data_IF_825992477837
#
_entry.id   IF_825992477837
#
_cell.length_a   1.000
_cell.length_b   1.000
_cell.length_c   1.000
_cell.angle_alpha   90.00
_cell.angle_beta   90.00
_cell.angle_gamma   90.00
#
_symmetry.space_group_name_H-M   'P 1'
#
loop_
_entity.id
_entity.type
_entity.pdbx_description
1 polymer ?
#
# COMPACT_ATOMS: atom_id res chain seq x y z
N UNK A 1 -29.41 27.40 4.36
CA UNK A 1 -27.90 28.46 5.04
C UNK A 1 -27.07 27.54 5.52
N UNK A 2 -27.45 26.69 6.61
CA UNK A 2 -26.50 25.97 7.46
C UNK A 2 -25.86 24.66 7.19
N UNK A 3 -26.68 24.13 5.71
CA UNK A 3 -25.80 22.93 5.27
C UNK A 3 -24.52 23.31 4.34
N UNK A 4 -24.36 24.94 3.83
CA UNK A 4 -23.77 25.08 3.27
C UNK A 4 -22.38 25.23 3.98
N UNK A 5 -22.69 25.94 5.03
CA UNK A 5 -21.41 26.25 6.24
C UNK A 5 -20.89 24.93 6.44
N UNK A 6 -21.69 23.82 6.90
CA UNK A 6 -20.79 22.78 7.00
C UNK A 6 -19.77 21.99 5.69
N UNK A 7 -19.89 22.36 4.66
CA UNK A 7 -19.55 21.89 3.59
C UNK A 7 -18.15 22.39 3.31
N UNK A 8 -18.32 23.83 3.38
CA UNK A 8 -17.23 24.58 3.75
C UNK A 8 -15.80 24.40 4.67
N UNK A 9 -17.03 24.04 5.76
CA UNK A 9 -16.03 23.77 7.10
C UNK A 9 -15.14 22.52 7.10
N UNK A 10 -15.73 21.66 6.24
CA UNK A 10 -15.39 20.25 6.29
C UNK A 10 -14.35 20.23 5.21
N UNK A 11 -14.11 20.81 4.28
CA UNK A 11 -13.25 21.46 2.86
C UNK A 11 -12.18 21.94 3.32
N UNK A 12 -12.15 23.08 4.57
CA UNK A 12 -11.31 23.48 5.22
C UNK A 12 -10.26 22.68 5.89
N UNK A 13 -11.22 21.86 6.77
CA UNK A 13 -10.66 21.19 7.25
C UNK A 13 -9.83 20.03 6.31
N UNK A 14 -10.06 19.25 5.25
CA UNK A 14 -9.39 18.73 4.48
C UNK A 14 -7.92 19.21 4.55
N UNK A 15 -8.00 20.73 3.75
CA UNK A 15 -7.22 21.20 3.37
C UNK A 15 -5.96 21.68 4.37
N UNK A 16 -6.34 21.85 5.56
CA UNK A 16 -5.44 21.82 6.71
C UNK A 16 -4.84 21.10 6.94
N UNK A 17 -5.24 19.58 7.12
CA UNK A 17 -4.54 18.44 7.48
C UNK A 17 -4.04 17.91 6.29
N UNK A 18 -4.12 18.34 5.27
CA UNK A 18 -3.11 18.12 3.98
C UNK A 18 -2.28 18.41 4.44
N UNK A 19 -2.29 20.01 4.48
CA UNK A 19 -1.21 21.15 4.24
C UNK A 19 -0.23 20.58 5.69
N UNK A 20 -1.13 20.25 7.37
CA UNK A 20 0.06 19.79 8.00
C UNK A 20 0.85 18.65 8.24
N UNK A 21 0.37 17.57 6.48
CA UNK A 21 0.69 16.15 6.79
C UNK A 21 1.75 16.48 5.56
N UNK A 22 2.13 17.26 4.68
CA UNK A 22 2.81 17.82 3.60
C UNK A 22 3.57 19.14 3.85
N UNK A 23 3.60 19.92 5.00
CA UNK A 23 4.53 20.57 5.33
C UNK A 23 6.10 20.08 5.93
N UNK A 24 7.00 20.49 5.09
CA UNK A 24 8.45 20.33 5.08
C UNK A 24 8.80 21.34 6.10
N UNK A 25 9.49 21.21 7.03
CA UNK A 25 10.07 22.72 7.73
C UNK A 25 11.36 23.03 6.61
N UNK A 26 11.53 24.26 6.39
CA UNK A 26 12.03 25.31 5.59
C UNK A 26 11.88 25.12 4.18
N UNK A 27 10.96 24.22 3.59
CA UNK A 27 10.78 23.64 2.18
C UNK A 27 9.93 23.74 2.05
N UNK A 28 8.70 24.05 2.97
CA UNK A 28 7.48 24.29 2.12
C UNK A 28 6.51 23.12 2.16
N UNK A 29 5.50 23.01 1.17
CA UNK A 29 4.74 22.07 1.05
C UNK A 29 5.33 20.90 -0.14
N UNK A 30 5.47 19.80 0.30
CA UNK A 30 5.99 18.63 -0.64
C UNK A 30 4.37 18.17 -1.82
N UNK A 31 4.76 18.77 -2.70
CA UNK A 31 3.81 18.19 -3.88
C UNK A 31 3.57 16.95 -4.01
N UNK A 32 4.60 16.46 -3.59
CA UNK A 32 4.30 14.80 -4.28
C UNK A 32 3.08 14.14 -3.61
N UNK A 33 3.87 14.50 -1.81
CA UNK A 33 3.26 13.69 -0.30
C UNK A 33 2.00 14.36 -0.71
N UNK A 34 1.20 15.30 -1.18
CA UNK A 34 0.06 16.28 -1.47
C UNK A 34 -0.61 15.52 -2.53
N UNK A 35 -0.51 15.31 -3.87
CA UNK A 35 -0.87 14.19 -4.72
C UNK A 35 -1.05 12.43 -4.26
N UNK A 36 -0.19 12.12 -3.45
CA UNK A 36 -0.62 10.78 -2.78
C UNK A 36 -1.33 11.03 -1.47
N UNK A 37 -1.59 12.02 -0.44
CA UNK A 37 -2.77 11.87 -0.13
C UNK A 37 -3.99 11.86 -0.60
N UNK A 38 -3.84 12.80 -2.10
CA UNK A 38 -5.49 12.99 -2.85
C UNK A 38 -5.52 12.00 -3.48
N UNK A 39 -4.55 10.86 -3.48
CA UNK A 39 -5.00 9.56 -4.53
C UNK A 39 -5.46 8.77 -3.68
N UNK A 40 -4.83 8.90 -2.43
CA UNK A 40 -5.33 7.75 -1.39
C UNK A 40 -7.36 8.37 -1.28
N UNK A 41 -7.66 9.66 -1.08
CA UNK A 41 -8.78 9.86 -0.94
C UNK A 41 -9.80 9.34 -1.69
N UNK A 42 -9.17 9.13 -3.65
CA UNK A 42 -10.00 9.38 -4.27
C UNK A 42 -10.06 7.67 -4.35
N UNK A 43 -9.24 6.66 -4.64
CA UNK A 43 -9.19 5.39 -4.17
C UNK A 43 -10.63 5.06 -2.82
N UNK A 44 -10.45 5.81 -2.14
CA UNK A 44 -11.30 5.35 -0.69
C UNK A 44 -13.12 5.89 -1.30
N UNK A 45 -13.10 7.35 -1.56
CA UNK A 45 -14.10 7.67 -2.78
C UNK A 45 -14.23 6.39 -3.71
N UNK A 46 -14.23 6.05 -4.35
CA UNK A 46 -14.35 4.93 -5.36
C UNK A 46 -14.51 3.85 -4.83
N UNK A 47 -14.31 3.08 -3.72
CA UNK A 47 -15.03 2.20 -3.13
C UNK A 47 -16.20 2.54 -1.86
N UNK A 48 -16.67 3.62 -2.18
CA UNK A 48 -17.84 4.27 -1.37
C UNK A 48 -18.68 3.78 -3.08
N UNK A 49 -18.50 3.47 -3.43
CA UNK A 49 -19.44 2.86 -5.18
C UNK A 49 -18.90 1.04 -5.06
N UNK A 50 -20.52 0.73 -5.73
CA UNK A 50 -20.24 -0.36 -6.71
C UNK A 50 -19.37 -0.59 -7.69
N UNK A 51 -18.85 -0.55 -8.23
CA UNK A 51 -17.57 -0.33 -9.22
C UNK A 51 -16.82 0.46 -8.95
N UNK A 52 -16.02 0.42 -8.78
CA UNK A 52 -14.80 0.84 -7.80
C UNK A 52 -14.12 1.78 -9.40
N UNK A 53 -13.98 1.17 -10.32
CA UNK A 53 -13.12 0.91 -11.57
C UNK A 53 -13.80 2.19 -11.98
N UNK A 54 -15.50 2.06 -12.47
CA UNK A 54 -16.03 3.40 -13.04
C UNK A 54 -16.08 4.27 -12.63
N UNK A 55 -15.94 4.15 -10.73
CA UNK A 55 -16.13 5.38 -10.23
C UNK A 55 -14.34 6.28 -10.13
N UNK A 56 -13.50 5.77 -10.82
CA UNK A 56 -12.48 6.49 -10.63
C UNK A 56 -12.19 6.74 -12.09
N UNK A 57 -12.64 6.15 -13.33
CA UNK A 57 -12.62 6.72 -14.80
C UNK A 57 -13.62 7.82 -15.01
N UNK A 58 -14.86 8.04 -13.70
CA UNK A 58 -15.67 9.50 -14.10
C UNK A 58 -14.94 9.81 -12.99
N UNK A 59 -14.09 9.69 -12.31
CA UNK A 59 -13.51 11.01 -11.57
C UNK A 59 -12.30 11.70 -12.33
N UNK A 60 -12.08 11.04 -13.11
CA UNK A 60 -10.57 11.18 -14.08
C UNK A 60 -10.82 11.97 -14.93
N UNK A 61 -12.26 11.91 -15.78
CA UNK A 61 -12.73 12.38 -16.51
C UNK A 61 -13.39 13.75 -16.40
N UNK A 62 -14.05 13.63 -15.12
CA UNK A 62 -14.35 15.30 -14.19
C UNK A 62 -13.12 15.80 -14.32
N UNK A 63 -12.12 15.62 -13.95
CA UNK A 63 -10.99 15.70 -13.39
C UNK A 63 -10.18 16.82 -14.67
N UNK A 64 -10.64 16.17 -15.82
CA UNK A 64 -9.91 16.66 -16.75
C UNK A 64 -10.88 17.54 -17.51
N UNK A 65 -12.32 17.61 -17.19
CA UNK A 65 -12.92 19.05 -17.66
C UNK A 65 -12.64 20.17 -16.99
N UNK A 66 -12.27 19.63 -15.38
CA UNK A 66 -12.54 20.66 -14.57
C UNK A 66 -11.09 21.84 -14.57
N UNK A 67 -9.76 20.57 -15.53
CA UNK A 67 -8.56 21.17 -15.19
C UNK A 67 -8.30 21.75 -16.62
N UNK A 68 -9.10 21.51 -17.83
CA UNK A 68 -8.93 22.02 -19.04
C UNK A 68 -8.27 21.76 -19.79
N UNK A 69 -7.56 20.31 -19.48
CA UNK A 69 -6.41 19.49 -19.31
C UNK A 69 -6.24 17.77 -19.46
N UNK A 70 -6.09 16.82 -20.52
CA UNK A 70 -5.67 15.88 -20.29
C UNK A 70 -4.62 15.53 -19.23
N UNK A 71 -3.98 14.32 -18.81
CA UNK A 71 -3.21 13.73 -18.19
C UNK A 71 -1.70 13.29 -19.52
N UNK A 72 -0.54 14.16 -18.63
CA UNK A 72 0.33 13.70 -19.93
C UNK A 72 0.43 12.14 -20.29
N UNK A 73 0.83 12.23 -21.35
CA UNK A 73 0.48 11.10 -22.49
C UNK A 73 1.85 10.32 -22.47
N UNK A 74 2.98 10.83 -22.79
CA UNK A 74 4.39 10.39 -22.71
C UNK A 74 4.87 9.44 -21.76
N UNK A 75 5.93 8.89 -21.63
CA UNK A 75 6.47 8.09 -20.54
C UNK A 75 6.82 8.73 -19.25
N UNK A 76 6.36 7.82 -17.98
CA UNK A 76 7.18 8.62 -16.78
C UNK A 76 8.00 8.11 -17.01
N UNK A 77 9.50 8.77 -16.61
CA UNK A 77 10.72 8.19 -16.13
C UNK A 77 10.49 7.58 -14.60
N UNK A 78 11.90 6.37 -14.40
CA UNK A 78 11.62 5.62 -13.75
C UNK A 78 12.21 6.01 -12.23
N UNK A 79 12.05 7.71 -12.37
CA UNK A 79 12.04 8.56 -10.58
C UNK A 79 10.67 9.14 -10.44
N UNK A 80 10.24 9.66 -11.27
CA UNK A 80 8.68 10.44 -11.76
C UNK A 80 7.61 10.20 -10.52
N UNK A 81 7.88 8.67 -9.88
CA UNK A 81 6.88 8.42 -8.81
C UNK A 81 7.94 8.19 -7.68
N UNK A 82 7.75 8.31 -6.39
CA UNK A 82 8.60 7.36 -5.15
C UNK A 82 8.08 6.25 -4.80
N UNK A 83 9.04 5.37 -3.98
CA UNK A 83 9.09 3.87 -3.61
C UNK A 83 7.87 3.60 -3.15
N UNK A 84 7.04 2.39 -3.85
CA UNK A 84 6.00 1.66 -3.75
C UNK A 84 5.41 1.46 -2.05
N UNK A 85 6.59 1.58 -1.25
CA UNK A 85 6.28 1.24 -0.05
C UNK A 85 5.98 3.10 0.55
N UNK A 86 6.54 3.85 0.10
CA UNK A 86 5.81 5.55 0.44
C UNK A 86 4.81 5.90 -0.41
N UNK A 87 4.26 5.20 -1.72
CA UNK A 87 3.29 5.60 -2.15
C UNK A 87 2.05 4.79 -1.06
N UNK A 88 2.54 3.64 -0.84
CA UNK A 88 1.39 2.92 0.27
C UNK A 88 0.98 3.37 1.24
N UNK A 89 1.72 4.34 2.10
CA UNK A 89 1.94 5.35 3.55
C UNK A 89 1.32 6.01 3.47
N UNK A 90 1.21 6.87 2.15
CA UNK A 90 0.90 7.99 1.81
C UNK A 90 -0.50 8.10 1.41
N UNK A 91 -0.41 7.42 0.21
CA UNK A 91 -2.11 7.20 -0.03
C UNK A 91 -3.40 6.71 1.13
N UNK A 92 -2.49 5.79 2.27
CA UNK A 92 -3.08 5.00 3.07
C UNK A 92 -3.91 5.81 4.05
N UNK A 93 -2.96 7.39 4.45
CA UNK A 93 -3.24 8.19 5.41
C UNK A 93 -4.16 9.13 4.19
N UNK A 94 -3.85 9.19 3.22
CA UNK A 94 -5.29 9.84 2.46
C UNK A 94 -6.36 9.24 2.84
N UNK A 95 -6.41 7.89 1.92
CA UNK A 95 -7.90 7.07 2.51
C UNK A 95 -8.32 7.05 4.52
N UNK A 96 -7.45 7.05 5.13
CA UNK A 96 -7.82 7.40 6.60
C UNK A 96 -8.53 8.62 6.48
N UNK A 97 -7.84 9.53 6.49
CA UNK A 97 -8.88 11.25 6.22
C UNK A 97 -9.93 11.21 5.11
N UNK A 98 -10.10 10.72 3.92
CA UNK A 98 -11.57 10.51 3.14
C UNK A 98 -12.47 9.81 4.65
N UNK A 99 -11.91 8.46 5.14
CA UNK A 99 -12.93 7.87 6.00
C UNK A 99 -13.52 8.97 7.17
N UNK A 100 -12.79 9.30 7.87
CA UNK A 100 -13.11 10.42 9.18
C UNK A 100 -14.03 11.68 8.80
N UNK A 101 -13.63 12.01 7.76
CA UNK A 101 -14.15 12.84 7.31
C UNK A 101 -15.30 12.82 6.21
N UNK A 102 -15.27 11.69 5.98
CA UNK A 102 -16.67 11.55 4.97
C UNK A 102 -17.58 10.46 6.09
N UNK A 103 -17.71 10.29 7.40
CA UNK A 103 -18.18 10.10 8.54
C UNK A 103 -19.15 11.25 8.97
N UNK A 104 -18.43 12.04 9.05
CA UNK A 104 -19.21 13.53 9.30
C UNK A 104 -19.84 14.10 8.10
N UNK A 105 -19.70 13.72 6.92
CA UNK A 105 -20.16 13.76 5.79
C UNK A 105 -22.18 13.87 5.87
N UNK A 106 -23.05 15.07 5.79
CA UNK A 106 -24.00 14.49 6.03
C UNK A 106 -24.97 13.97 4.44
N UNK A 107 -24.10 14.38 3.90
CA UNK A 107 -24.69 14.20 2.16
C UNK A 107 -24.63 12.88 1.76
N UNK A 108 -24.64 13.08 0.16
CA UNK A 108 -23.97 11.48 -0.28
C UNK A 108 -22.91 11.27 -0.93
N UNK A 109 -22.42 10.06 -1.55
CA UNK A 109 -20.96 9.87 -1.29
C UNK A 109 -20.61 10.81 -2.89
N UNK A 110 -21.37 10.97 -4.29
CA UNK A 110 -21.43 11.60 -4.97
C UNK A 110 -20.63 12.89 -4.88
N UNK A 111 -21.59 14.11 -3.49
CA UNK A 111 -20.97 15.13 -3.40
C UNK A 111 -19.65 15.30 -2.86
N UNK A 112 -19.31 14.09 -2.13
CA UNK A 112 -18.06 14.15 -1.64
C UNK A 112 -17.02 14.34 -2.21
N UNK A 113 -17.60 13.26 -3.28
CA UNK A 113 -16.18 13.01 -3.87
C UNK A 113 -16.28 14.44 -5.08
N UNK A 114 -17.45 14.70 -5.53
CA UNK A 114 -16.75 15.93 -6.14
C UNK A 114 -16.11 17.34 -5.42
N UNK A 115 -16.72 17.25 -4.06
CA UNK A 115 -15.50 17.98 -2.96
C UNK A 115 -14.13 17.91 -3.08
N UNK A 116 -13.91 16.57 -3.17
CA UNK A 116 -12.59 16.27 -3.33
C UNK A 116 -11.56 16.72 -4.59
N UNK A 117 -12.62 16.46 -5.62
CA UNK A 117 -11.99 16.98 -6.78
C UNK A 117 -11.92 18.67 -6.85
N UNK A 118 -12.95 19.22 -6.44
CA UNK A 118 -12.31 20.72 -6.12
C UNK A 118 -11.17 21.28 -5.81
N UNK A 119 -10.76 20.31 -4.43
CA UNK A 119 -10.20 20.76 -3.48
C UNK A 119 -8.54 20.21 -4.39
N UNK A 120 -8.77 19.37 -5.09
CA UNK A 120 -7.62 18.67 -6.22
C UNK A 120 -7.45 19.50 -7.00
N UNK A 121 -8.10 20.15 -8.03
CA UNK A 121 -8.59 21.41 -8.97
C UNK A 121 -7.44 22.76 -8.32
N UNK A 122 -8.02 23.26 -6.69
CA UNK A 122 -7.38 24.25 -6.29
C UNK A 122 -6.00 23.48 -6.05
N UNK A 123 -6.02 22.82 -5.72
CA UNK A 123 -4.24 23.30 -5.70
C UNK A 123 -3.32 22.88 -6.95
N UNK A 124 -3.99 21.97 -8.06
CA UNK A 124 -3.09 22.26 -9.39
C UNK A 124 -3.07 23.45 -9.43
N UNK A 125 -4.31 24.24 -9.97
CA UNK A 125 -4.27 25.51 -10.41
C UNK A 125 -3.93 26.55 -9.68
N UNK A 126 -3.11 26.30 -8.34
CA UNK A 126 -1.80 27.33 -7.10
C UNK A 126 -0.90 26.63 -7.92
N UNK A 127 -0.62 25.46 -7.79
CA UNK A 127 1.08 24.48 -8.92
C UNK A 127 1.58 25.70 -9.59
N UNK A 128 0.23 25.44 -10.54
CA UNK A 128 0.84 26.17 -11.87
C UNK A 128 1.26 27.73 -11.96
N UNK A 129 0.97 28.29 -10.87
CA UNK A 129 1.20 29.89 -10.34
C UNK A 129 2.64 29.72 -10.29
N UNK A 130 3.35 28.23 -9.74
CA UNK A 130 4.59 28.33 -9.19
C UNK A 130 5.62 27.70 -10.42
N UNK A 131 4.87 27.22 -11.67
CA UNK A 131 5.39 26.27 -12.61
C UNK A 131 5.35 24.94 -12.77
N UNK A 132 4.38 24.79 -12.26
CA UNK A 132 4.23 23.51 -12.35
C UNK A 132 2.89 22.99 -13.57
N UNK A 133 3.30 22.23 -14.25
CA UNK A 133 2.64 21.95 -15.79
C UNK A 133 1.13 21.18 -14.73
N UNK A 134 0.15 21.27 -15.24
CA UNK A 134 -1.30 20.77 -14.62
C UNK A 134 -1.57 19.38 -15.28
N UNK A 135 -0.67 18.95 -16.21
CA UNK A 135 -1.17 17.80 -16.77
C UNK A 135 0.28 16.92 -16.46
N UNK A 136 1.17 17.30 -16.50
CA UNK A 136 2.26 16.41 -15.78
C UNK A 136 1.67 16.09 -14.20
N UNK A 137 1.15 16.85 -13.15
CA UNK A 137 0.47 16.48 -11.69
C UNK A 137 -0.46 15.55 -11.96
N UNK A 138 -1.49 16.13 -13.29
CA UNK A 138 -2.52 14.88 -13.76
C UNK A 138 -2.44 13.55 -13.55
N UNK A 139 -1.30 14.00 -14.45
CA UNK A 139 -0.80 12.39 -14.64
C UNK A 139 0.03 11.51 -13.68
N UNK A 140 0.38 12.24 -12.52
CA UNK A 140 1.29 11.54 -11.26
C UNK A 140 -0.29 11.05 -10.69
N UNK A 141 -0.87 11.99 -10.33
CA UNK A 141 -2.03 12.17 -9.69
C UNK A 141 -2.77 10.67 -10.01
N UNK A 142 -2.99 10.41 -11.59
CA UNK A 142 -3.72 9.26 -11.92
C UNK A 142 -3.15 7.99 -11.40
N UNK A 143 -1.72 7.95 -11.46
CA UNK A 143 -0.91 6.92 -11.69
C UNK A 143 -0.61 6.23 -10.06
N UNK A 144 -0.40 7.25 -9.38
CA UNK A 144 -0.14 7.28 -7.78
C UNK A 144 -1.57 6.70 -7.51
N UNK A 145 -3.23 6.88 -8.01
CA UNK A 145 -4.39 6.95 -7.64
C UNK A 145 -4.58 5.08 -8.40
N UNK A 146 -4.06 4.68 -9.54
CA UNK A 146 -3.87 3.50 -10.09
C UNK A 146 -3.40 2.55 -9.09
N UNK A 147 -1.87 2.87 -8.13
CA UNK A 147 -0.84 1.87 -7.65
C UNK A 147 -1.84 1.92 -6.59
N UNK A 148 -2.24 2.58 -5.70
CA UNK A 148 -3.17 2.59 -4.97
C UNK A 148 -3.98 1.66 -4.29
N UNK A 149 -4.89 1.77 -5.45
CA UNK A 149 -6.05 0.75 -5.39
C UNK A 149 -5.89 -0.64 -6.15
N UNK A 150 -4.76 -1.02 -6.88
CA UNK A 150 -3.92 -2.14 -7.29
C UNK A 150 -3.49 -2.25 -5.45
N UNK A 151 -2.96 -2.05 -4.84
CA UNK A 151 -2.43 -2.48 -3.77
C UNK A 151 -3.73 -2.99 -2.73
N UNK A 152 -4.73 -2.32 -2.45
CA UNK A 152 -5.73 -2.74 -1.89
C UNK A 152 -6.52 -3.82 -2.63
N UNK A 153 -6.90 -3.73 -3.57
CA UNK A 153 -7.47 -5.13 -4.04
C UNK A 153 -6.69 -5.87 -3.96
N UNK A 154 -4.91 -6.26 -4.24
CA UNK A 154 -4.23 -7.59 -3.91
C UNK A 154 -4.74 -7.73 -2.69
N UNK A 155 -4.76 -6.70 -1.14
CA UNK A 155 -4.70 -7.11 0.12
C UNK A 155 -6.10 -7.94 0.21
N UNK A 156 -7.11 -7.30 -0.69
CA UNK A 156 -8.48 -8.26 -0.69
C UNK A 156 -8.29 -9.24 -1.23
N UNK A 157 -8.12 -9.30 -2.56
CA UNK A 157 -8.39 -10.50 -3.58
C UNK A 157 -7.22 -11.74 -3.18
N UNK A 158 -5.97 -11.48 -3.01
CA UNK A 158 -5.01 -12.30 -2.88
C UNK A 158 -5.13 -13.47 -1.36
N UNK A 159 -5.93 -12.10 -0.01
CA UNK A 159 -6.59 -13.12 1.34
C UNK A 159 -7.60 -13.89 0.51
N UNK A 160 -8.59 -13.47 -0.37
CA UNK A 160 -9.77 -14.44 -0.29
C UNK A 160 -9.02 -15.68 -1.40
N UNK A 161 -8.37 -15.52 -2.22
CA UNK A 161 -7.92 -16.48 -3.16
C UNK A 161 -7.38 -17.48 -2.32
N UNK A 162 -6.63 -17.02 -1.35
CA UNK A 162 -5.47 -17.45 -0.23
C UNK A 162 -6.56 -18.47 0.63
N UNK A 163 -7.68 -17.99 1.16
CA UNK A 163 -8.63 -18.65 1.90
C UNK A 163 -9.52 -19.89 1.18
N UNK A 164 -10.02 -19.36 -0.05
CA UNK A 164 -10.76 -20.30 -1.10
C UNK A 164 -9.73 -21.52 -1.44
N UNK A 165 -8.62 -21.62 -1.90
CA UNK A 165 -7.83 -22.65 -2.71
C UNK A 165 -6.74 -23.01 -1.99
N UNK A 166 -5.99 -22.54 -0.67
CA UNK A 166 -5.14 -23.23 -0.20
C UNK A 166 -5.87 -23.56 1.08
N UNK A 167 -6.85 -22.82 1.45
CA UNK A 167 -7.30 -23.42 3.07
C UNK A 167 -8.85 -24.02 3.24
N UNK A 168 -9.34 -23.79 2.08
CA UNK A 168 -10.56 -24.17 1.60
C UNK A 168 -10.44 -25.62 1.03
N UNK A 169 -9.79 -25.84 -0.42
CA UNK A 169 -9.34 -26.80 -0.97
C UNK A 169 -7.88 -27.84 -0.57
N UNK A 170 -6.90 -27.23 -0.75
CA UNK A 170 -5.40 -27.58 -0.19
C UNK A 170 -5.69 -28.36 1.20
N UNK A 171 -6.33 -27.59 1.99
CA UNK A 171 -6.34 -27.17 3.90
C UNK A 171 -5.00 -27.00 4.48
N UNK A 172 -4.64 -26.18 4.20
CA UNK A 172 -3.72 -25.24 4.32
C UNK A 172 -3.89 -24.93 5.79
N UNK A 173 -3.08 -24.88 6.91
CA UNK A 173 -3.04 -23.93 7.73
C UNK A 173 -2.98 -22.50 7.92
N UNK A 174 -3.70 -21.79 8.73
CA UNK A 174 -3.54 -20.57 9.00
C UNK A 174 -1.97 -20.36 8.94
N UNK A 175 -1.41 -20.48 9.47
CA UNK A 175 -0.22 -20.12 9.94
C UNK A 175 1.05 -20.76 8.58
N UNK A 176 0.41 -21.46 7.80
CA UNK A 176 1.01 -22.14 6.25
C UNK A 176 0.67 -20.57 5.42
N UNK A 177 -0.51 -20.13 5.52
CA UNK A 177 -0.94 -18.72 4.68
C UNK A 177 -0.12 -17.73 5.23
N UNK A 178 0.03 -17.15 6.37
CA UNK A 178 0.89 -16.22 6.79
C UNK A 178 2.16 -16.54 6.15
N UNK A 179 2.36 -17.14 6.36
CA UNK A 179 4.22 -18.02 5.92
C UNK A 179 4.28 -17.53 4.41
N UNK A 180 3.39 -18.06 3.90
CA UNK A 180 3.71 -17.99 2.54
C UNK A 180 3.61 -16.52 1.67
N UNK A 181 2.35 -15.43 2.31
CA UNK A 181 2.48 -14.84 2.12
C UNK A 181 3.19 -13.38 1.90
N UNK A 182 3.86 -13.65 3.36
CA UNK A 182 4.86 -12.98 3.64
C UNK A 182 6.45 -13.40 3.18
N UNK A 183 6.24 -14.79 3.04
CA UNK A 183 7.54 -15.10 2.25
C UNK A 183 7.12 -14.53 1.06
N UNK A 184 6.67 -14.67 -0.12
CA UNK A 184 6.37 -14.44 -1.15
C UNK A 184 6.61 -12.31 -1.16
N UNK A 185 6.19 -11.57 -0.48
CA UNK A 185 6.57 -10.50 -0.55
C UNK A 185 8.63 -10.03 -0.46
N UNK A 186 8.97 -11.09 0.80
CA UNK A 186 10.37 -10.97 0.66
C UNK A 186 11.27 -11.39 -0.15
N UNK A 187 10.50 -12.55 -0.87
CA UNK A 187 10.82 -13.04 -2.32
C UNK A 187 10.55 -12.21 -3.33
N UNK A 188 9.96 -11.52 -3.55
CA UNK A 188 9.48 -10.72 -4.42
C UNK A 188 10.46 -9.54 -4.45
N UNK A 189 10.43 -8.63 -3.12
CA UNK A 189 11.38 -7.42 -2.96
C UNK A 189 12.81 -7.98 -3.32
N UNK A 190 13.69 -9.03 -2.71
CA UNK A 190 14.83 -9.21 -3.19
C UNK A 190 14.99 -9.57 -4.77
N UNK A 191 14.15 -9.91 -5.39
CA UNK A 191 13.99 -10.11 -7.38
C UNK A 191 14.42 -8.59 -7.53
N UNK A 192 13.10 -7.65 -6.78
CA UNK A 192 13.20 -6.38 -7.34
C UNK A 192 14.40 -5.85 -7.57
N UNK A 193 15.46 -6.00 -7.26
CA UNK A 193 16.66 -5.59 -7.09
C UNK A 193 17.78 -6.21 -7.44
N UNK A 194 17.30 -7.33 -8.17
CA UNK A 194 18.14 -8.37 -8.65
C UNK A 194 19.38 -8.95 -7.07
N UNK A 195 18.91 -9.38 -6.02
CA UNK A 195 19.69 -9.14 -4.67
C UNK A 195 20.51 -8.45 -4.91
N UNK A 196 20.97 -7.15 -5.56
CA UNK A 196 22.05 -6.33 -5.31
C UNK A 196 22.20 -5.40 -4.49
N UNK A 197 21.06 -4.82 -4.21
CA UNK A 197 20.68 -3.28 -3.62
C UNK A 197 20.74 -4.31 -1.63
N UNK A 198 21.60 -3.75 -0.81
CA UNK A 198 21.42 -4.09 0.33
C UNK A 198 22.15 -5.94 1.08
N UNK A 199 22.95 -6.22 -0.03
CA UNK A 199 23.58 -7.67 0.86
C UNK A 199 24.68 -6.57 1.56
N UNK A 200 24.19 -6.10 3.03
CA UNK A 200 24.63 -6.52 4.43
C UNK A 200 24.18 -7.76 4.70
N UNK A 201 24.95 -8.45 4.79
CA UNK A 201 24.98 -9.58 6.42
C UNK A 201 24.27 -8.68 7.57
N UNK A 202 22.97 -8.40 7.40
CA UNK A 202 22.60 -7.75 8.23
C UNK A 202 21.88 -8.31 9.66
N UNK A 203 21.87 -7.73 10.73
CA UNK A 203 22.25 -8.88 11.94
C UNK A 203 21.49 -8.66 12.99
N UNK A 204 21.09 -9.66 13.29
CA UNK A 204 20.05 -9.86 14.22
C UNK A 204 18.67 -8.63 13.80
N UNK A 205 17.98 -7.65 14.61
CA UNK A 205 17.22 -6.73 14.58
C UNK A 205 17.37 -5.74 13.79
N UNK A 206 18.46 -5.60 13.06
CA UNK A 206 18.94 -4.96 11.95
C UNK A 206 18.49 -4.84 10.62
N UNK A 207 17.13 -4.64 10.33
CA UNK A 207 16.36 -5.47 9.19
C UNK A 207 17.82 -3.87 7.88
N UNK A 208 17.53 -4.70 6.81
CA UNK A 208 17.60 -3.43 5.84
C UNK A 208 16.92 -2.71 5.15
N UNK A 209 16.76 -1.57 4.88
CA UNK A 209 15.82 -0.14 4.83
C UNK A 209 14.43 -0.86 4.11
N UNK A 210 14.80 -1.31 2.65
CA UNK A 210 13.63 -1.97 1.53
C UNK A 210 13.31 -3.00 2.61
N UNK A 211 13.70 -3.76 3.00
CA UNK A 211 12.84 -5.06 3.97
C UNK A 211 12.07 -4.11 4.96
N UNK A 212 12.74 -3.39 5.89
CA UNK A 212 12.10 -2.82 6.81
C UNK A 212 11.25 -2.11 6.42
N UNK A 213 10.89 -1.66 5.38
CA UNK A 213 9.90 -0.35 5.03
C UNK A 213 8.89 -2.04 4.03
N UNK A 214 9.37 -2.88 3.83
CA UNK A 214 7.91 -3.66 3.36
C UNK A 214 7.36 -4.44 4.48
N UNK A 215 8.56 -4.14 5.69
CA UNK A 215 7.93 -5.16 6.39
C UNK A 215 7.20 -4.26 7.54
N UNK A 216 7.08 -3.00 7.37
CA UNK A 216 6.24 -1.97 7.96
C UNK A 216 5.16 -1.77 7.60
N UNK A 217 4.77 -2.02 6.18
CA UNK A 217 3.66 -2.18 5.88
C UNK A 217 3.07 -3.09 5.70
N UNK A 218 3.09 -4.49 5.94
CA UNK A 218 2.69 -5.64 6.74
C UNK A 218 2.00 -5.01 7.61
N UNK A 219 2.95 -4.43 9.25
CA UNK A 219 2.61 -4.36 10.03
C UNK A 219 1.73 -3.28 10.46
N UNK A 220 2.05 -2.40 9.71
CA UNK A 220 0.35 -1.17 9.09
C UNK A 220 -1.02 -2.29 8.67
N UNK A 221 -0.69 -2.62 8.36
CA UNK A 221 -2.08 -3.45 7.34
C UNK A 221 -2.72 -4.46 8.48
N UNK A 222 -2.04 -5.40 9.27
CA UNK A 222 -2.44 -5.30 10.33
C UNK A 222 -3.04 -5.10 11.74
N UNK A 223 -2.12 -4.12 12.08
CA UNK A 223 -2.73 -2.71 13.15
C UNK A 223 -3.99 -2.71 12.38
N UNK A 224 -4.16 -2.22 11.26
CA UNK A 224 -5.73 -1.54 10.59
C UNK A 224 -6.63 -2.44 10.86
N UNK A 225 -6.31 -3.45 11.03
CA UNK A 225 -7.87 -4.50 11.01
C UNK A 225 -7.72 -5.05 11.86
N UNK A 226 -6.79 -4.53 12.96
CA UNK A 226 -7.07 -4.62 14.68
C UNK A 226 -6.44 -5.94 15.72
N UNK A 227 -4.85 -5.54 14.79
CA UNK A 227 -3.83 -6.70 15.45
C UNK A 227 -3.12 -5.89 16.30
N UNK A 228 -3.12 -6.12 17.71
CA UNK A 228 -2.55 -4.86 18.71
C UNK A 228 -0.92 -4.39 18.09
N UNK A 229 -0.70 -3.44 18.60
CA UNK A 229 0.62 -2.89 17.91
C UNK A 229 1.79 -2.97 19.54
N UNK A 230 1.50 -3.09 20.65
CA UNK A 230 2.18 -3.33 21.61
C UNK A 230 3.44 -3.74 21.58
N UNK A 231 3.60 -4.80 21.13
CA UNK A 231 5.01 -5.29 21.11
C UNK A 231 5.99 -5.30 19.63
N UNK A 232 7.04 -5.27 19.90
CA UNK A 232 8.09 -5.03 18.38
C UNK A 232 7.57 -6.29 17.59
N UNK A 233 7.42 -6.53 16.54
CA UNK A 233 7.43 -7.55 15.35
C UNK A 233 8.51 -8.24 15.34
N UNK A 234 9.87 -7.22 15.79
CA UNK A 234 11.32 -8.30 15.33
C UNK A 234 11.63 -9.24 16.67
N UNK A 235 10.75 -9.03 17.81
CA UNK A 235 10.86 -10.04 18.62
C UNK A 235 10.68 -11.38 17.98
N UNK A 236 11.80 -12.05 18.83
CA UNK A 236 12.11 -13.76 18.27
C UNK A 236 12.39 -14.36 17.14
N UNK A 237 12.96 -13.05 16.29
CA UNK A 237 14.08 -13.23 15.48
C UNK A 237 14.87 -14.27 15.94
N UNK A 238 15.43 -15.67 14.54
CA UNK A 238 16.26 -16.43 14.98
C UNK A 238 17.67 -15.54 15.26
N UNK A 239 18.47 -15.84 16.22
CA UNK A 239 20.43 -15.21 16.00
C UNK A 239 20.65 -15.94 14.63
N UNK A 240 21.28 -15.01 13.89
CA UNK A 240 21.95 -14.65 12.67
C UNK A 240 22.68 -16.11 12.71
N UNK A 241 22.93 -17.56 13.62
CA UNK A 241 24.11 -18.28 13.67
C UNK A 241 23.21 -19.27 12.33
N UNK A 242 22.00 -19.37 12.24
CA UNK A 242 21.36 -20.45 11.21
C UNK A 242 21.86 -19.67 9.77
N UNK A 243 21.85 -21.01 9.27
CA UNK A 243 21.33 -20.70 7.98
C UNK A 243 20.57 -20.26 7.17
N UNK A 244 19.80 -19.69 5.78
CA UNK A 244 18.70 -19.20 5.84
C UNK A 244 17.64 -20.42 5.58
N UNK A 245 16.57 -19.98 6.06
CA UNK A 245 15.79 -21.31 6.21
C UNK A 245 13.64 -20.62 5.75
N UNK A 246 13.75 -20.37 4.26
CA UNK A 246 12.69 -19.62 3.80
C UNK A 246 11.65 -20.34 3.78
N UNK A 247 10.79 -20.55 3.95
CA UNK A 247 9.19 -21.27 3.50
C UNK A 247 8.98 -21.53 2.06
N UNK A 248 10.47 -22.56 1.49
CA UNK A 248 10.25 -22.11 0.12
C UNK A 248 8.83 -23.08 -0.70
N UNK A 249 8.56 -24.11 -0.19
CA UNK A 249 7.62 -24.44 -0.58
C UNK A 249 6.47 -24.16 -1.07
N UNK A 250 5.71 -23.55 0.48
CA UNK A 250 4.56 -22.39 0.67
C UNK A 250 4.68 -21.37 -0.38
N UNK A 251 5.83 -20.88 -1.00
CA UNK A 251 6.29 -19.79 -1.25
C UNK A 251 5.50 -20.47 -3.00
N UNK A 252 6.62 -21.56 -3.37
CA UNK A 252 6.14 -22.07 -4.79
C UNK A 252 4.88 -22.20 -4.61
N UNK A 253 4.33 -22.63 -3.57
CA UNK A 253 2.52 -23.29 -4.49
C UNK A 253 1.90 -22.04 -4.34
N UNK A 254 2.11 -21.07 -3.73
CA UNK A 254 1.40 -19.84 -3.87
C UNK A 254 2.18 -18.85 -4.56
N UNK A 255 3.01 -18.56 -5.29
CA UNK A 255 3.66 -17.63 -6.79
C UNK A 255 2.85 -17.99 -7.86
N UNK A 256 2.04 -19.38 -8.40
CA UNK A 256 1.37 -19.11 -9.47
C UNK A 256 -0.13 -18.73 -9.68
N UNK A 257 -0.79 -18.68 -7.85
CA UNK A 257 -1.82 -17.53 -7.66
C UNK A 257 -1.67 -15.80 -7.17
N UNK A 258 -0.51 -16.17 -6.98
CA UNK A 258 -0.06 -14.24 -7.04
C UNK A 258 0.37 -14.01 -8.37
N UNK A 259 1.11 -14.62 -9.25
CA UNK A 259 1.58 -14.57 -10.55
C UNK A 259 0.33 -14.48 -11.71
N UNK A 260 -0.98 -15.29 -11.63
CA UNK A 260 -2.45 -15.13 -12.25
C UNK A 260 -2.84 -13.66 -12.01
N UNK A 261 -2.92 -13.37 -10.36
CA UNK A 261 -3.48 -11.93 -10.14
C UNK A 261 -2.97 -10.60 -10.89
N UNK A 262 -1.72 -10.99 -9.88
CA UNK A 262 -0.92 -9.65 -10.85
C UNK A 262 -0.46 -9.69 -12.15
N UNK A 263 -0.84 -10.51 -12.64
CA UNK A 263 -0.82 -10.41 -14.13
C UNK A 263 -2.55 -9.77 -14.78
N UNK A 264 -3.37 -10.09 -13.75
CA UNK A 264 -4.86 -9.50 -13.92
C UNK A 264 -5.22 -8.20 -13.74
N UNK A 265 -4.53 -7.45 -12.84
CA UNK A 265 -4.53 -6.27 -12.80
C UNK A 265 -3.26 -5.29 -13.49
N UNK A 266 -2.56 -6.12 -14.21
CA UNK A 266 -1.53 -5.86 -14.89
C UNK A 266 -0.07 -4.86 -13.78
N UNK A 267 0.08 -5.56 -12.63
CA UNK A 267 0.89 -5.30 -11.70
C UNK A 267 2.15 -6.45 -11.90
N UNK A 268 3.41 -5.51 -12.79
CA UNK A 268 4.29 -6.08 -13.66
C UNK A 268 5.51 -5.86 -12.69
N UNK A 269 5.97 -4.84 -12.01
CA UNK A 269 6.89 -4.39 -11.04
C UNK A 269 6.82 -5.23 -9.54
N UNK A 270 8.34 -5.72 -9.74
CA UNK A 270 8.24 -6.61 -8.48
C UNK A 270 8.20 -6.17 -7.21
N UNK A 271 8.76 -4.99 -6.81
CA UNK A 271 8.54 -3.96 -5.93
C UNK A 271 7.05 -3.73 -5.39
N UNK A 272 6.10 -3.24 -6.14
CA UNK A 272 4.88 -3.33 -6.35
C UNK A 272 4.41 -4.42 -5.61
N UNK A 273 4.38 -5.43 -6.24
CA UNK A 273 4.33 -6.93 -6.00
C UNK A 273 4.22 -6.89 -4.40
N UNK A 274 5.53 -6.63 -4.14
CA UNK A 274 6.17 -7.08 -2.75
C UNK A 274 5.69 -6.46 -1.99
N UNK A 275 4.93 -5.28 -2.03
CA UNK A 275 3.86 -4.10 -1.38
C UNK A 275 2.68 -4.86 -1.12
N UNK A 276 2.23 -5.27 -2.21
CA UNK A 276 1.13 -6.12 -2.45
C UNK A 276 0.89 -7.33 -1.39
N UNK A 277 1.96 -8.01 -1.66
CA UNK A 277 2.06 -9.47 -0.91
C UNK A 277 1.89 -8.97 0.64
N UNK A 278 2.96 -7.87 1.10
CA UNK A 278 2.97 -7.61 2.13
C UNK A 278 1.69 -6.91 2.98
N UNK A 279 0.99 -6.10 2.50
CA UNK A 279 -0.69 -6.08 2.40
C UNK A 279 -1.48 -7.03 2.71
N UNK A 280 -1.34 -8.39 1.80
CA UNK A 280 -2.23 -9.26 2.40
C UNK A 280 -2.26 -10.16 3.19
N UNK A 281 -0.51 -10.05 3.30
CA UNK A 281 -0.09 -10.75 4.34
C UNK A 281 -0.12 -10.30 6.19
N UNK A 282 0.03 -8.85 6.18
CA UNK A 282 -1.10 -7.95 6.90
C UNK A 282 -2.12 -8.29 7.33
N UNK A 283 -3.30 -8.34 6.37
CA UNK A 283 -4.58 -8.56 6.60
C UNK A 283 -4.41 -10.43 7.09
N UNK A 284 -3.69 -11.14 6.39
CA UNK A 284 -4.14 -12.76 6.81
C UNK A 284 -3.60 -12.93 8.18
N UNK A 285 -2.63 -11.94 8.66
CA UNK A 285 -2.04 -11.70 10.16
C UNK A 285 -3.52 -10.92 11.04
N UNK A 286 -4.31 -10.04 10.69
CA UNK A 286 -5.35 -9.61 11.37
C UNK A 286 -6.38 -10.55 11.25
N UNK A 287 -6.40 -11.39 10.64
CA UNK A 287 -7.51 -12.74 10.59
C UNK A 287 -7.32 -13.76 11.13
N UNK A 288 -5.63 -13.72 11.25
CA UNK A 288 -5.65 -15.18 11.94
C UNK A 288 -5.39 -15.12 13.55
N UNK A 289 -4.99 -14.04 14.02
CA UNK A 289 -4.84 -13.05 14.76
C UNK A 289 -5.52 -12.29 15.99
N UNK A 290 -6.17 -12.01 15.30
CA UNK A 290 -7.31 -10.82 15.63
C UNK A 290 -8.10 -10.97 16.39
N UNK A 291 -8.87 -10.23 17.21
CA UNK A 291 -10.28 -10.39 18.03
C UNK A 291 -9.67 -11.36 19.49
N UNK A 292 -10.88 -11.44 20.42
CA UNK A 292 -10.82 -11.97 21.67
C UNK A 292 -9.80 -13.06 21.85
N UNK A 293 -10.32 -14.43 20.66
CA UNK A 293 -10.16 -15.69 20.87
C UNK A 293 -9.15 -16.05 19.54
N UNK A 294 -8.17 -15.42 19.48
CA UNK A 294 -7.07 -15.29 18.36
C UNK A 294 -6.94 -17.00 17.69
N UNK A 295 -7.10 -17.59 16.68
CA UNK A 295 -6.53 -18.69 16.34
C UNK A 295 -5.47 -19.00 16.22
N UNK A 296 -4.53 -18.23 16.13
CA UNK A 296 -2.70 -18.43 16.07
C UNK A 296 -2.78 -16.92 16.96
N UNK A 297 -1.64 -17.24 18.36
CA UNK A 297 -1.53 -16.09 19.33
C UNK A 297 -0.85 -15.23 18.79
N UNK A 298 -0.84 -13.87 18.66
CA UNK A 298 -0.09 -12.39 17.82
C UNK A 298 1.51 -12.70 18.32
N UNK A 299 1.81 -13.47 20.03
CA UNK A 299 3.08 -13.65 19.73
C UNK A 299 4.01 -14.67 18.99
N UNK A 300 3.05 -15.59 18.64
CA UNK A 300 2.87 -16.19 17.54
C UNK A 300 3.31 -15.99 15.87
N UNK A 301 2.02 -15.76 15.77
CA UNK A 301 1.47 -14.97 14.57
C UNK A 301 2.80 -13.79 13.59
N UNK A 302 3.25 -13.04 14.67
CA UNK A 302 4.16 -11.84 14.37
C UNK A 302 5.40 -12.41 14.07
N UNK A 303 6.38 -13.28 14.78
CA UNK A 303 7.88 -13.81 14.87
C UNK A 303 7.60 -14.83 13.58
N UNK A 304 6.14 -15.27 13.07
CA UNK A 304 6.31 -16.19 11.78
C UNK A 304 6.38 -15.54 10.84
N UNK A 305 5.57 -14.47 10.69
CA UNK A 305 5.42 -13.80 9.60
C UNK A 305 6.74 -12.62 9.04
N UNK A 306 7.49 -12.02 10.33
CA UNK A 306 8.54 -11.56 10.15
C UNK A 306 9.74 -12.78 9.94
N UNK A 307 9.46 -14.24 10.38
CA UNK A 307 10.91 -14.28 10.02
C UNK A 307 10.59 -15.45 8.35
N UNK A 308 9.04 -15.35 8.10
CA UNK A 308 8.98 -15.93 6.34
C UNK A 308 9.44 -14.89 5.33
N UNK A 309 9.16 -13.61 5.95
CA UNK A 309 9.43 -12.34 4.67
C UNK A 309 11.13 -12.14 4.82
N UNK A 310 11.71 -12.21 6.45
CA UNK A 310 13.29 -11.96 6.59
C UNK A 310 13.97 -12.72 5.57
N UNK A 311 13.64 -14.32 5.76
CA UNK A 311 14.43 -15.45 5.40
C UNK A 311 14.16 -15.74 3.71
N UNK A 312 13.47 -15.38 3.21
CA UNK A 312 12.97 -15.10 1.89
C UNK A 312 13.36 -14.37 0.89
N UNK A 313 13.72 -13.20 1.87
CA UNK A 313 14.11 -11.79 1.44
C UNK A 313 15.98 -12.43 1.36
N UNK A 314 16.64 -12.85 2.29
CA UNK A 314 18.11 -13.46 2.94
C UNK A 314 18.26 -14.25 1.38
N UNK A 315 17.41 -15.34 1.66
CA UNK A 315 17.98 -16.35 0.62
C UNK A 315 18.22 -15.88 -0.62
N UNK A 316 17.40 -15.47 -1.62
CA UNK A 316 17.37 -14.78 -2.70
C UNK A 316 18.97 -13.85 -2.67
N UNK A 317 19.26 -13.08 -1.62
CA UNK A 317 20.18 -12.33 -1.84
C UNK A 317 21.39 -13.22 -1.94
N UNK A 318 21.47 -14.46 -0.97
CA UNK A 318 22.27 -15.29 -0.79
C UNK A 318 22.72 -16.20 -2.41
N UNK A 319 21.60 -16.56 -2.83
CA UNK A 319 21.63 -17.19 -3.84
C UNK A 319 22.33 -15.74 -5.16
N UNK A 320 22.17 -14.68 -5.04
CA UNK A 320 22.46 -14.04 -6.29
C UNK A 320 24.51 -13.77 -5.75
N UNK A 321 24.46 -13.26 -4.57
CA UNK A 321 26.08 -13.39 -3.72
C UNK A 321 26.76 -14.76 -4.28
N UNK A 322 26.13 -15.75 -4.60
CA UNK A 322 26.83 -17.17 -5.02
C UNK A 322 26.76 -17.12 -6.47
N UNK A 323 26.47 -16.17 -7.39
CA UNK A 323 26.51 -16.18 -8.42
C UNK A 323 27.54 -15.15 -9.72
N UNK A 324 27.85 -14.25 -8.66
CA UNK A 324 29.03 -12.81 -8.86
C UNK A 324 29.94 -13.17 -8.74
#
# INVERSE_FOLDING_TARGET
MQTHTAKADVAIRIHTAIQAMAEEPEMGTDAMKVLMLYAGMLVECAFLFDNCEEALEGAFARMADLLECEPYAGDLGGRALPPSTIIDFDTEQGRSLAREFFEEWLDCSYEFQDMVLYLIQQSFARWEMFGMPRSESFRILVEATYKSMAFELAAQELCDALIEQKIGIMQWKLADSVAALAGCAGYKLAQSHEGRDQCCWFRGSDLPDLLDQTAYVMTQEAVRHGLCSTTDWRFGLPANDTPANPPTSLIREMEPVCAGFFKAIEMFDLNDQAVACAKAAGRMLAITSGGKKPELEPAIAKPLAMAAITESYKSVCVEYAFMA
#
